data_IF_887305766716
#
_entry.id   IF_887305766716
#
_cell.length_a   1.000
_cell.length_b   1.000
_cell.length_c   1.000
_cell.angle_alpha   90.00
_cell.angle_beta   90.00
_cell.angle_gamma   90.00
#
_symmetry.space_group_name_H-M   'P 1'
#
loop_
_entity.id
_entity.type
_entity.pdbx_description
1 polymer ?
#
# COMPACT_ATOMS: atom_id res chain seq x y z
N UNK A 1 -43.82 -36.23 40.08
CA UNK A 1 -42.70 -35.43 39.28
C UNK A 1 -42.85 -34.85 37.62
N UNK A 2 -42.54 -34.45 36.96
CA UNK A 2 -43.34 -34.15 35.59
C UNK A 2 -42.22 -33.96 34.98
N UNK A 3 -42.01 -35.22 34.32
CA UNK A 3 -41.34 -35.57 32.86
C UNK A 3 -41.20 -34.43 31.88
N UNK A 4 -40.19 -33.54 31.34
CA UNK A 4 -40.05 -33.04 30.54
C UNK A 4 -39.57 -33.66 29.53
N UNK A 5 -40.57 -32.92 28.51
CA UNK A 5 -40.48 -33.87 26.82
C UNK A 5 -39.57 -33.50 26.41
N UNK A 6 -38.55 -34.35 25.11
CA UNK A 6 -37.98 -34.14 24.69
C UNK A 6 -37.44 -33.58 23.08
N UNK A 7 -39.13 -32.50 23.44
CA UNK A 7 -39.30 -31.37 22.79
C UNK A 7 -38.31 -29.89 23.49
N UNK A 8 -38.67 -30.31 24.63
CA UNK A 8 -38.36 -28.81 25.41
C UNK A 8 -36.88 -28.69 25.71
N UNK A 9 -36.19 -30.18 25.48
CA UNK A 9 -34.70 -30.08 25.59
C UNK A 9 -33.99 -29.21 24.29
N UNK A 10 -34.86 -29.27 23.33
CA UNK A 10 -34.44 -28.94 21.79
C UNK A 10 -34.84 -26.94 21.90
N UNK A 11 -35.33 -26.81 22.82
CA UNK A 11 -35.80 -24.85 22.85
C UNK A 11 -34.63 -24.81 24.36
N UNK A 12 -33.77 -25.24 24.16
CA UNK A 12 -32.53 -24.53 25.29
C UNK A 12 -31.24 -24.44 24.25
N UNK A 13 -31.44 -25.03 23.17
CA UNK A 13 -30.03 -25.42 22.28
C UNK A 13 -30.12 -24.19 21.70
N UNK A 14 -31.00 -23.18 21.59
CA UNK A 14 -31.64 -22.49 20.59
C UNK A 14 -30.27 -21.06 20.91
N UNK A 15 -29.71 -20.89 22.07
CA UNK A 15 -29.24 -19.99 23.05
C UNK A 15 -27.40 -19.68 22.93
N UNK A 16 -26.68 -19.66 21.75
CA UNK A 16 -25.53 -19.16 21.81
C UNK A 16 -25.06 -19.38 20.16
N UNK A 17 -25.23 -18.59 19.20
CA UNK A 17 -24.51 -18.17 18.29
C UNK A 17 -25.19 -16.28 18.14
N UNK A 18 -24.51 -15.72 19.15
CA UNK A 18 -24.60 -13.88 18.72
C UNK A 18 -23.35 -14.42 18.03
N UNK A 19 -23.44 -14.43 16.43
CA UNK A 19 -22.79 -13.94 15.49
C UNK A 19 -21.73 -12.87 15.45
N UNK A 20 -20.86 -13.33 15.80
CA UNK A 20 -19.30 -13.17 14.94
C UNK A 20 -19.13 -13.77 13.96
N UNK A 21 -19.87 -12.94 13.02
CA UNK A 21 -19.83 -13.39 11.38
C UNK A 21 -18.33 -12.78 11.47
N UNK A 22 -17.51 -13.39 10.67
CA UNK A 22 -16.31 -13.62 10.25
C UNK A 22 -16.12 -12.27 9.88
N UNK A 23 -15.48 -11.34 10.43
CA UNK A 23 -15.24 -9.66 9.70
C UNK A 23 -14.43 -10.00 8.59
N UNK A 24 -15.75 -10.09 7.24
CA UNK A 24 -14.67 -9.92 6.46
C UNK A 24 -13.46 -9.32 5.47
N UNK A 25 -12.72 -9.64 5.48
CA UNK A 25 -11.37 -9.25 4.68
C UNK A 25 -12.21 -7.94 3.88
N UNK A 26 -11.71 -6.43 4.12
CA UNK A 26 -12.32 -5.49 3.58
C UNK A 26 -11.40 -5.07 2.77
N UNK A 27 -10.05 -5.00 3.43
CA UNK A 27 -8.76 -3.75 2.95
C UNK A 27 -8.62 -4.28 1.39
N UNK A 28 -8.50 -3.55 0.94
CA UNK A 28 -7.56 -3.15 -0.29
C UNK A 28 -6.87 -2.43 -0.46
N UNK A 29 -5.09 -3.07 -0.76
CA UNK A 29 -3.66 -2.35 -0.37
C UNK A 29 -3.68 -2.10 -1.99
N UNK A 30 -2.90 -1.10 -2.72
CA UNK A 30 -1.83 -0.50 -3.80
C UNK A 30 -0.83 -0.79 -3.34
N UNK A 31 0.04 -0.71 -4.00
CA UNK A 31 1.61 -1.07 -4.01
C UNK A 31 1.94 0.05 -5.21
N UNK A 32 2.94 0.85 -5.09
CA UNK A 32 3.45 1.46 -5.96
C UNK A 32 4.91 1.77 -6.04
N UNK A 33 5.45 0.91 -7.14
CA UNK A 33 6.73 0.83 -7.34
C UNK A 33 7.26 2.17 -7.55
N UNK A 34 8.09 2.59 -7.24
CA UNK A 34 8.35 4.26 -7.46
C UNK A 34 9.16 4.54 -9.21
N UNK A 35 9.39 5.31 -9.57
CA UNK A 35 9.83 5.50 -10.86
C UNK A 35 9.32 4.37 -12.32
N UNK A 36 10.40 4.16 -13.11
CA UNK A 36 9.41 3.79 -14.41
C UNK A 36 8.68 4.25 -15.05
N UNK A 37 8.38 5.85 -15.06
CA UNK A 37 7.93 6.62 -15.99
C UNK A 37 8.61 7.17 -17.37
N UNK A 38 7.91 6.62 -18.03
CA UNK A 38 8.57 7.25 -19.25
C UNK A 38 8.20 8.65 -19.63
N UNK A 39 9.66 9.65 -19.33
CA UNK A 39 9.92 10.57 -19.38
C UNK A 39 9.63 11.85 -20.49
N UNK A 40 10.14 11.18 -21.51
CA UNK A 40 9.76 11.95 -22.94
C UNK A 40 9.25 10.56 -23.94
N UNK A 41 8.95 11.45 -25.16
CA UNK A 41 8.32 10.50 -26.20
C UNK A 41 9.70 10.00 -26.80
N UNK A 42 10.72 10.18 -26.18
CA UNK A 42 12.15 9.77 -27.03
C UNK A 42 13.09 9.05 -26.29
N UNK A 43 12.57 8.21 -25.42
CA UNK A 43 12.85 7.25 -24.16
C UNK A 43 14.04 7.60 -23.34
N UNK A 44 13.85 8.14 -22.45
CA UNK A 44 14.13 8.32 -21.34
C UNK A 44 13.04 7.48 -20.15
N UNK A 45 13.07 6.42 -19.90
CA UNK A 45 12.64 5.87 -18.46
C UNK A 45 13.12 6.57 -17.06
N UNK A 46 12.42 6.95 -16.29
CA UNK A 46 12.90 7.20 -15.09
C UNK A 46 13.21 6.24 -14.33
N UNK A 47 14.30 6.28 -14.06
CA UNK A 47 15.38 4.70 -13.28
C UNK A 47 15.32 5.22 -11.64
N UNK A 48 14.88 6.22 -11.67
CA UNK A 48 14.78 6.94 -9.79
C UNK A 48 16.63 7.05 -9.91
N UNK A 49 17.17 7.06 -8.93
CA UNK A 49 18.34 6.45 -8.56
C UNK A 49 19.51 5.31 -8.90
N UNK A 50 20.41 5.61 -9.53
CA UNK A 50 21.48 4.24 -9.86
C UNK A 50 22.55 4.23 -9.14
N UNK A 51 23.06 3.26 -9.31
CA UNK A 51 24.14 2.85 -8.67
C UNK A 51 24.89 1.56 -9.47
N UNK A 52 25.91 2.39 -11.12
CA UNK A 52 26.18 1.65 -11.73
C UNK A 52 25.04 0.85 -12.86
N UNK A 53 25.37 -0.41 -12.99
CA UNK A 53 24.01 -0.41 -14.07
C UNK A 53 22.40 -0.80 -13.08
N UNK A 54 22.25 -0.55 -12.03
CA UNK A 54 21.42 -0.81 -10.96
C UNK A 54 20.70 0.60 -10.91
N UNK A 55 19.27 0.22 -11.56
CA UNK A 55 18.33 1.38 -11.14
C UNK A 55 17.15 1.14 -9.89
N UNK A 56 16.99 1.83 -9.45
CA UNK A 56 15.79 1.86 -8.16
C UNK A 56 14.56 1.22 -8.73
N UNK A 57 14.30 2.14 -9.89
CA UNK A 57 12.95 1.41 -10.02
C UNK A 57 12.81 -0.27 -10.44
N UNK A 58 13.65 -1.24 -10.83
CA UNK A 58 14.09 -2.27 -11.24
C UNK A 58 13.91 -3.13 -9.84
N UNK A 59 14.48 -2.45 -8.85
CA UNK A 59 14.41 -3.19 -7.55
C UNK A 59 12.99 -2.77 -6.39
N UNK A 60 12.68 -1.58 -6.65
CA UNK A 60 10.91 -1.07 -6.15
C UNK A 60 10.06 -2.03 -7.10
N UNK A 61 10.37 -2.56 -8.02
CA UNK A 61 9.02 -3.49 -9.15
C UNK A 61 9.40 -4.54 -8.06
N UNK A 62 10.64 -5.48 -8.12
CA UNK A 62 10.34 -6.60 -7.96
C UNK A 62 10.31 -6.85 -6.53
N UNK A 63 10.28 -5.92 -5.49
CA UNK A 63 9.96 -5.97 -4.18
C UNK A 63 8.50 -5.75 -3.67
N UNK A 64 7.85 -5.44 -4.98
CA UNK A 64 6.82 -4.32 -5.13
C UNK A 64 5.74 -6.18 -5.36
N UNK A 65 6.80 -6.83 -6.19
CA UNK A 65 6.06 -8.24 -6.95
C UNK A 65 5.81 -9.21 -5.62
N UNK A 66 6.95 -8.96 -4.92
CA UNK A 66 7.02 -9.81 -3.86
C UNK A 66 5.87 -9.60 -2.52
N UNK A 67 5.93 -8.54 -2.17
CA UNK A 67 5.23 -7.46 -0.91
C UNK A 67 3.48 -8.21 -1.70
N UNK A 68 3.38 -7.84 -2.80
CA UNK A 68 1.54 -7.86 -3.60
C UNK A 68 1.53 -9.64 -3.21
N UNK A 69 2.36 -10.72 -3.71
CA UNK A 69 2.13 -11.93 -3.18
C UNK A 69 2.11 -12.53 -2.01
N UNK A 70 2.77 -11.78 -0.72
CA UNK A 70 2.24 -11.64 0.70
C UNK A 70 1.19 -10.98 1.16
N UNK A 71 0.97 -9.88 0.83
CA UNK A 71 -0.28 -9.83 1.39
C UNK A 71 -1.38 -9.99 0.93
N UNK A 72 -1.64 -10.46 -0.57
CA UNK A 72 -2.54 -11.69 -1.01
C UNK A 72 -2.78 -12.80 -0.33
N UNK A 73 -1.68 -13.21 0.50
CA UNK A 73 -1.56 -14.80 1.17
C UNK A 73 -2.56 -14.32 2.97
N UNK A 74 -2.81 -12.93 3.21
CA UNK A 74 -3.26 -12.44 4.43
C UNK A 74 -4.85 -12.08 4.22
N UNK A 75 -5.31 -13.64 3.33
CA UNK A 75 -6.57 -13.60 3.55
C UNK A 75 -7.48 -13.51 4.80
N UNK A 76 -7.21 -12.87 5.77
CA UNK A 76 -8.24 -12.53 7.33
C UNK A 76 -8.23 -11.40 7.44
N UNK A 77 -7.13 -10.51 6.38
CA UNK A 77 -7.44 -9.35 6.56
C UNK A 77 -7.36 -8.09 5.24
N UNK A 78 -6.41 -8.62 4.47
CA UNK A 78 -6.69 -8.28 2.84
C UNK A 78 -7.74 -8.50 2.23
N UNK A 79 -8.28 -8.11 1.01
CA UNK A 79 -9.10 -8.27 0.16
C UNK A 79 -8.71 -8.26 -1.40
N UNK A 80 -8.00 -8.00 -1.40
CA UNK A 80 -7.33 -7.62 -2.69
C UNK A 80 -6.08 -6.82 -2.60
N UNK A 81 -5.20 -6.67 -3.73
CA UNK A 81 -4.11 -5.91 -3.93
C UNK A 81 -3.57 -5.93 -5.20
N UNK A 82 -3.12 -4.54 -5.69
CA UNK A 82 -2.77 -3.99 -6.90
C UNK A 82 -1.54 -3.25 -6.56
N UNK A 83 -0.78 -3.36 -8.44
CA UNK A 83 0.50 -2.60 -8.34
C UNK A 83 0.17 -1.78 -9.49
N UNK A 84 0.63 -0.08 -9.59
CA UNK A 84 0.30 0.91 -10.08
C UNK A 84 1.50 0.55 -11.73
N UNK A 85 2.07 -0.02 -11.10
CA UNK A 85 2.97 -0.65 -12.34
C UNK A 85 3.34 -2.05 -12.66
N UNK A 86 3.27 -3.33 -13.54
CA UNK A 86 3.56 -4.39 -13.67
C UNK A 86 4.75 -4.58 -14.12
N UNK A 87 5.55 -3.41 -15.03
CA UNK A 87 6.18 -3.13 -15.54
C UNK A 87 7.13 -2.00 -15.67
N UNK A 88 7.74 -1.21 -16.87
CA UNK A 88 7.77 0.13 -17.21
C UNK A 88 6.89 0.84 -17.83
N UNK A 89 6.18 1.70 -17.50
CA UNK A 89 5.01 2.95 -18.50
C UNK A 89 5.64 3.44 -19.67
N UNK A 90 5.26 2.89 -20.34
CA UNK A 90 5.20 2.81 -22.21
C UNK A 90 4.20 4.38 -22.51
N UNK A 91 3.35 4.92 -21.45
CA UNK A 91 2.83 6.11 -22.10
C UNK A 91 3.24 7.54 -21.59
N UNK A 92 3.48 8.08 -21.51
CA UNK A 92 3.65 9.87 -21.22
C UNK A 92 2.33 10.01 -20.46
N UNK A 93 2.21 9.50 -19.15
CA UNK A 93 1.56 9.85 -17.62
C UNK A 93 1.65 10.76 -16.89
N UNK A 94 0.37 11.88 -16.73
CA UNK A 94 0.93 12.66 -15.25
C UNK A 94 1.16 11.60 -14.04
N UNK A 95 2.67 10.69 -14.37
CA UNK A 95 3.38 10.39 -13.06
C UNK A 95 2.59 10.21 -11.87
N UNK A 96 2.88 11.25 -10.65
CA UNK A 96 2.60 11.28 -9.45
C UNK A 96 1.20 10.95 -9.83
N UNK A 97 -0.09 11.78 -10.80
CA UNK A 97 -1.01 12.26 -10.35
C UNK A 97 -1.72 10.95 -11.05
N UNK A 98 -1.57 9.95 -11.90
CA UNK A 98 -1.71 8.66 -12.04
C UNK A 98 -1.40 7.64 -11.38
N UNK A 99 -0.46 7.68 -10.78
CA UNK A 99 0.09 6.68 -9.33
C UNK A 99 -1.41 6.54 -8.50
N UNK A 100 -1.94 8.03 -8.09
CA UNK A 100 -2.62 8.17 -7.35
C UNK A 100 -4.08 7.65 -7.63
N UNK A 101 -4.56 8.15 -8.94
CA UNK A 101 -5.83 7.75 -9.78
C UNK A 101 -5.87 6.41 -9.88
N UNK A 102 -4.77 5.53 -9.49
CA UNK A 102 -5.27 3.70 -9.76
C UNK A 102 -5.67 3.45 -8.48
N UNK A 103 -5.27 4.46 -6.99
CA UNK A 103 -5.44 3.97 -5.85
C UNK A 103 -6.90 4.45 -5.84
N UNK A 104 -7.60 5.76 -6.57
CA UNK A 104 -8.69 5.99 -6.32
C UNK A 104 -9.84 5.04 -7.28
N UNK A 105 -8.95 4.76 -8.49
CA UNK A 105 -10.15 3.58 -8.77
C UNK A 105 -10.43 2.48 -8.34
N UNK A 106 -9.20 1.86 -7.68
CA UNK A 106 -9.12 0.65 -6.84
C UNK A 106 -10.24 0.62 -5.49
N UNK A 107 -10.46 2.12 -5.49
CA UNK A 107 -10.91 2.03 -4.11
C UNK A 107 -10.17 1.94 -2.72
N UNK A 108 -8.64 1.71 -3.12
CA UNK A 108 -7.67 1.59 -2.39
C UNK A 108 -7.79 2.10 -0.84
N UNK A 109 -7.73 1.25 0.23
CA UNK A 109 -7.41 1.45 1.49
C UNK A 109 -6.46 1.69 2.69
N UNK A 110 -5.09 1.62 1.63
CA UNK A 110 -4.03 1.49 2.00
C UNK A 110 -3.14 1.95 1.08
N UNK A 111 -2.16 3.40 0.68
CA UNK A 111 -1.41 3.21 -0.51
C UNK A 111 0.06 3.06 0.13
N UNK A 112 0.98 2.29 -0.40
CA UNK A 112 2.19 2.33 -0.07
C UNK A 112 3.32 2.52 -1.18
N UNK A 113 3.99 3.28 -1.64
CA UNK A 113 4.78 3.62 -2.25
C UNK A 113 6.78 3.20 -2.09
N UNK A 114 7.09 2.26 -2.60
CA UNK A 114 8.28 1.72 -2.53
C UNK A 114 9.27 2.38 -3.19
N UNK A 115 10.67 2.70 -2.89
CA UNK A 115 11.82 3.37 -3.40
C UNK A 115 12.63 3.25 -2.73
N UNK A 116 14.47 3.32 -3.39
CA UNK A 116 15.36 3.37 -2.64
C UNK A 116 15.84 5.26 -2.41
N UNK A 117 16.13 5.27 -1.03
CA UNK A 117 17.47 6.28 -1.18
C UNK A 117 18.46 6.36 -1.85
N UNK A 118 18.75 7.80 -1.65
CA UNK A 118 20.50 8.16 -2.47
C UNK A 118 21.45 9.04 -1.27
N UNK A 119 22.88 8.61 -0.93
CA UNK A 119 23.49 9.34 -0.58
C UNK A 119 24.46 9.63 -0.66
N UNK A 120 25.72 9.56 0.55
CA UNK A 120 27.08 9.21 -0.06
C UNK A 120 27.35 7.58 0.39
N UNK A 121 28.04 6.91 -0.07
CA UNK A 121 27.83 5.36 0.19
C UNK A 121 27.85 5.29 1.73
N UNK A 122 28.50 5.79 2.75
CA UNK A 122 27.91 5.39 4.24
C UNK A 122 26.87 5.89 4.50
N UNK A 123 25.68 6.29 4.07
CA UNK A 123 24.43 6.45 4.37
C UNK A 123 23.80 5.00 4.55
N UNK A 124 23.18 4.89 5.26
CA UNK A 124 22.13 3.12 5.34
C UNK A 124 21.23 3.40 6.00
N UNK A 125 20.12 2.18 6.20
CA UNK A 125 19.14 2.21 6.57
C UNK A 125 17.87 2.73 6.00
N UNK A 126 16.43 1.87 6.27
CA UNK A 126 15.25 2.31 5.72
C UNK A 126 14.34 2.77 6.55
N UNK A 127 13.75 4.08 6.03
CA UNK A 127 12.82 4.95 6.23
C UNK A 127 11.62 5.13 5.99
N UNK A 128 10.19 5.09 6.86
CA UNK A 128 8.90 4.99 5.93
C UNK A 128 8.46 6.62 6.37
N UNK A 129 8.31 6.91 5.20
CA UNK A 129 7.69 8.52 5.30
C UNK A 129 6.09 8.95 5.50
N UNK A 130 5.56 9.82 5.92
CA UNK A 130 4.42 9.73 5.92
C UNK A 130 4.03 11.42 6.25
N UNK A 131 2.90 11.97 5.79
CA UNK A 131 2.71 13.42 5.78
C UNK A 131 1.97 13.56 7.36
N UNK A 132 2.59 14.54 7.95
CA UNK A 132 2.67 14.67 9.47
C UNK A 132 0.56 15.21 9.54
N UNK A 133 -0.10 15.51 8.61
CA UNK A 133 -1.42 15.78 8.79
C UNK A 133 -2.23 14.55 8.67
N UNK A 134 -1.86 13.39 8.39
CA UNK A 134 -2.37 12.43 8.62
C UNK A 134 -2.17 11.12 10.40
N UNK A 135 -3.20 11.51 11.15
CA UNK A 135 -2.50 10.15 11.91
C UNK A 135 -2.54 8.85 11.89
N UNK A 136 -3.63 8.53 10.75
CA UNK A 136 -3.02 6.91 10.72
C UNK A 136 -2.30 6.49 9.68
N UNK A 137 -1.53 7.63 8.71
CA UNK A 137 -0.20 7.31 8.25
C UNK A 137 0.91 7.47 8.87
N UNK A 138 0.92 8.24 10.07
CA UNK A 138 2.00 7.91 11.20
C UNK A 138 1.55 6.97 11.82
N UNK A 139 0.60 6.48 11.79
CA UNK A 139 0.69 5.31 13.13
C UNK A 139 1.28 3.79 12.12
N UNK A 140 0.33 3.47 10.67
CA UNK A 140 1.22 2.70 9.43
C UNK A 140 2.92 3.28 9.62
N UNK A 141 3.12 3.95 9.46
CA UNK A 141 4.87 4.34 9.12
C UNK A 141 5.77 4.06 10.30
N UNK A 142 5.22 3.93 11.87
CA UNK A 142 5.68 3.85 12.99
C UNK A 142 5.79 2.06 12.96
N UNK A 143 4.71 1.47 12.53
CA UNK A 143 4.57 -0.25 12.71
C UNK A 143 5.41 -0.55 12.18
N UNK A 144 5.41 -0.24 10.55
CA UNK A 144 6.37 -0.58 9.48
C UNK A 144 7.58 -0.52 10.18
N UNK A 145 7.79 0.78 10.59
CA UNK A 145 9.39 0.68 10.75
C UNK A 145 9.24 -0.13 12.03
N UNK A 146 8.88 -0.19 13.07
CA UNK A 146 9.35 -1.56 14.18
C UNK A 146 9.16 -2.62 13.54
N UNK A 147 9.07 -3.14 12.50
CA UNK A 147 8.80 -4.66 11.77
C UNK A 147 10.69 -4.48 11.37
N UNK A 148 10.70 -3.69 10.70
CA UNK A 148 12.30 -3.87 9.90
C UNK A 148 13.02 -4.24 10.39
N UNK A 149 13.68 -5.52 10.14
CA UNK A 149 14.68 -6.12 10.94
C UNK A 149 16.13 -6.59 10.11
N UNK A 150 15.36 -6.49 8.47
CA UNK A 150 17.16 -6.84 7.36
C UNK A 150 17.60 -5.86 7.38
N UNK A 151 17.16 -4.53 6.75
CA UNK A 151 17.63 -3.30 6.50
C UNK A 151 17.14 -2.40 8.17
N UNK A 152 18.41 -1.88 8.45
CA UNK A 152 18.33 -1.71 10.32
C UNK A 152 17.22 -0.28 9.71
N UNK A 153 16.25 -0.04 10.37
CA UNK A 153 15.71 1.21 10.48
C UNK A 153 16.21 2.06 10.83
N UNK A 154 15.57 3.39 10.18
CA UNK A 154 15.95 4.98 10.38
C UNK A 154 14.61 5.51 11.12
N UNK A 155 13.15 4.69 11.35
CA UNK A 155 12.02 5.27 11.56
C UNK A 155 11.25 5.59 10.84
N UNK A 156 10.23 6.52 11.59
CA UNK A 156 8.81 6.88 10.78
C UNK A 156 9.24 8.48 10.79
N UNK A 157 8.68 8.87 9.46
CA UNK A 157 9.51 10.70 9.07
C UNK A 157 8.92 11.42 8.69
N UNK A 158 8.59 12.70 9.26
CA UNK A 158 7.59 13.47 8.58
C UNK A 158 7.99 13.99 6.95
N UNK A 159 6.93 14.34 6.38
CA UNK A 159 7.03 14.47 4.97
C UNK A 159 5.84 15.11 4.09
N UNK A 160 5.72 16.72 4.57
CA UNK A 160 4.89 17.35 4.13
C UNK A 160 4.34 17.77 2.32
N UNK A 161 5.61 17.60 1.46
CA UNK A 161 5.84 17.99 0.21
C UNK A 161 5.35 16.73 -0.74
N UNK A 162 5.00 15.56 -0.36
CA UNK A 162 4.95 14.22 -1.19
C UNK A 162 4.23 14.29 -1.43
N UNK A 163 3.75 14.25 -3.04
CA UNK A 163 2.40 13.88 -3.63
C UNK A 163 1.72 12.85 -2.92
N UNK A 164 2.83 11.53 -3.17
CA UNK A 164 2.09 9.99 -3.20
C UNK A 164 1.61 9.62 -2.10
N UNK A 165 1.96 10.64 -0.74
CA UNK A 165 1.44 10.30 0.70
C UNK A 165 0.62 11.46 0.48
N UNK A 166 -0.12 12.53 0.24
CA UNK A 166 -0.95 13.41 0.73
C UNK A 166 -1.89 12.76 0.62
N UNK A 167 -2.47 12.19 1.36
CA UNK A 167 -4.59 12.01 1.14
C UNK A 167 -5.32 12.78 0.76
N UNK A 168 -5.14 13.92 0.45
CA UNK A 168 -5.99 15.19 0.01
C UNK A 168 -5.90 14.66 -1.85
N UNK A 169 -4.91 13.75 -2.16
CA UNK A 169 -5.10 13.89 -3.54
C UNK A 169 -5.55 12.00 -4.14
N UNK A 170 -5.61 11.64 -2.81
CA UNK A 170 -6.84 10.20 -2.68
C UNK A 170 -8.56 10.08 -2.54
N UNK A 171 -9.21 9.08 -2.25
CA UNK A 171 -10.30 8.68 -2.30
C UNK A 171 -10.28 8.76 -0.97
N UNK A 172 -11.39 9.06 -0.80
CA UNK A 172 -12.47 8.91 0.69
C UNK A 172 -12.23 7.44 1.14
N UNK A 173 -12.02 6.06 0.68
CA UNK A 173 -11.58 5.28 1.19
C UNK A 173 -9.95 4.95 1.40
N UNK A 174 -9.43 5.40 1.17
CA UNK A 174 -8.02 5.52 1.78
C UNK A 174 -7.82 6.00 3.03
N UNK A 175 -7.60 5.39 3.96
CA UNK A 175 -7.04 5.90 5.21
C UNK A 175 -5.50 6.10 5.90
N UNK A 176 -5.00 5.18 4.99
CA UNK A 176 -3.27 5.69 5.22
C UNK A 176 -2.85 5.18 3.86
N UNK A 177 -1.32 6.15 3.79
CA UNK A 177 -0.37 6.18 3.21
C UNK A 177 0.77 6.34 3.17
N UNK A 178 2.11 5.67 2.94
CA UNK A 178 3.40 5.56 3.11
C UNK A 178 3.84 5.77 1.78
N UNK A 179 5.44 6.01 2.20
CA UNK A 179 6.47 6.10 1.34
C UNK A 179 7.62 4.97 1.82
N UNK A 180 7.74 4.32 1.67
CA UNK A 180 9.05 3.14 2.09
C UNK A 180 10.16 3.35 1.36
N UNK A 181 11.38 4.03 1.87
CA UNK A 181 12.93 3.65 1.31
C UNK A 181 13.44 2.66 1.76
N UNK A 182 13.32 1.65 1.12
CA UNK A 182 14.02 0.52 1.82
C UNK A 182 15.10 0.53 2.13
N UNK A 183 15.70 0.91 1.59
CA UNK A 183 17.27 1.52 1.93
C UNK A 183 18.20 2.63 0.78
N UNK A 184 19.65 2.40 1.19
CA UNK A 184 20.29 3.24 0.44
C UNK A 184 20.97 2.11 -1.08
N UNK A 185 20.30 2.98 -2.35
CA UNK A 185 20.69 2.47 -3.37
C UNK A 185 22.12 2.58 -3.45
N UNK A 186 22.91 3.37 -2.82
CA UNK A 186 24.18 4.24 -2.83
C UNK A 186 25.23 3.04 -1.71
N UNK A 187 24.43 2.52 -0.87
CA UNK A 187 25.39 1.63 0.18
C UNK A 187 25.35 0.22 -0.51
N UNK A 188 26.17 -0.28 -0.27
CA UNK A 188 26.25 -1.87 -0.92
C UNK A 188 25.25 -2.56 0.03
N UNK A 189 25.28 -2.88 1.85
CA UNK A 189 24.96 -3.66 1.91
C UNK A 189 23.56 -3.63 2.07
N UNK A 190 23.08 -2.47 1.97
CA UNK A 190 21.30 -2.07 1.45
C UNK A 190 20.80 -2.68 -0.02
N UNK A 191 21.68 -2.13 -0.42
CA UNK A 191 21.12 -2.36 -2.29
C UNK A 191 21.13 -4.31 -2.16
N UNK A 192 22.60 -4.97 -1.60
CA UNK A 192 22.29 -5.88 -2.05
C UNK A 192 21.46 -6.70 -1.11
N UNK A 193 21.13 -6.62 -0.24
CA UNK A 193 20.13 -7.04 1.03
C UNK A 193 18.78 -6.95 -0.23
N UNK A 194 18.43 -5.83 -0.48
CA UNK A 194 17.30 -5.65 -1.70
C UNK A 194 16.85 -6.69 -2.54
N UNK A 195 18.16 -7.10 -3.26
CA UNK A 195 18.16 -7.40 -4.45
C UNK A 195 18.19 -9.11 -3.86
N UNK A 196 18.80 -9.57 -3.26
CA UNK A 196 18.83 -10.56 -2.31
C UNK A 196 17.91 -11.03 -1.07
N UNK A 197 17.60 -10.26 -0.68
CA UNK A 197 16.44 -10.62 1.07
C UNK A 197 14.94 -10.06 0.40
N UNK A 198 14.69 -9.50 -0.52
CA UNK A 198 13.41 -9.04 -1.00
C UNK A 198 12.39 -9.90 -0.59
N UNK A 199 12.55 -10.77 -0.88
CA UNK A 199 11.37 -11.32 -0.25
C UNK A 199 10.59 -11.52 1.39
N UNK A 200 12.28 -11.44 1.76
CA UNK A 200 11.94 -11.08 3.54
C UNK A 200 11.57 -10.04 3.89
N UNK A 201 12.40 -8.78 3.26
CA UNK A 201 12.13 -7.64 3.46
C UNK A 201 10.05 -7.47 3.32
N UNK A 202 9.65 -8.05 1.77
CA UNK A 202 8.57 -7.79 1.40
C UNK A 202 7.43 -8.70 2.72
N UNK A 203 8.13 -9.77 3.47
CA UNK A 203 7.15 -10.02 4.85
C UNK A 203 7.12 -9.48 5.66
N UNK A 204 8.14 -8.52 5.73
CA UNK A 204 7.94 -7.80 7.01
C UNK A 204 7.34 -6.68 6.72
N UNK A 205 7.03 -6.27 5.75
CA UNK A 205 6.51 -5.20 5.39
C UNK A 205 4.86 -5.66 5.13
N UNK A 206 4.59 -6.89 4.66
CA UNK A 206 3.03 -7.56 4.85
C UNK A 206 2.52 -7.90 5.82
N UNK A 207 3.46 -8.16 7.20
CA UNK A 207 3.57 -8.34 8.32
C UNK A 207 2.70 -6.96 9.05
N UNK A 208 3.57 -6.11 8.83
CA UNK A 208 3.57 -4.52 9.44
C UNK A 208 2.25 -3.91 8.64
N UNK A 209 1.91 -4.21 7.45
CA UNK A 209 0.33 -3.85 7.16
C UNK A 209 -0.90 -4.58 7.98
N UNK A 210 0.00 -6.29 7.81
CA UNK A 210 -1.56 -7.21 8.66
C UNK A 210 -1.61 -6.36 10.39
N UNK A 211 -0.99 -6.32 10.75
CA UNK A 211 -0.85 -5.60 12.39
C UNK A 211 -1.52 -4.56 12.59
N UNK A 212 -0.98 -3.66 11.26
CA UNK A 212 -1.61 -1.92 11.03
C UNK A 212 -3.40 -2.23 10.82
N UNK A 213 -3.47 -2.78 10.06
CA UNK A 213 -5.05 -2.95 9.33
C UNK A 213 -5.79 -3.72 10.69
N UNK A 214 -5.47 -4.71 11.52
CA UNK A 214 -6.25 -5.63 12.34
C UNK A 214 -5.96 -4.36 13.97
N UNK A 215 -5.12 -3.95 14.06
CA UNK A 215 -5.34 -3.05 14.57
C UNK A 215 -6.09 -1.33 14.72
N UNK A 216 -6.86 -1.25 13.99
CA UNK A 216 -7.21 -0.42 13.03
C UNK A 216 -8.41 -0.66 12.36
N UNK A 217 -8.87 -1.48 12.77
CA UNK A 217 -9.97 -2.46 11.85
C UNK A 217 -11.89 -1.36 12.00
N UNK A 218 -11.30 -0.25 12.89
CA UNK A 218 -12.54 0.63 12.88
C UNK A 218 -12.80 1.63 11.84
N UNK A 219 -11.45 1.51 10.96
CA UNK A 219 -11.18 3.05 10.34
C UNK A 219 -11.70 2.40 8.96
N UNK A 220 -11.49 1.21 8.26
CA UNK A 220 -11.96 0.30 7.64
C UNK A 220 -13.28 -0.09 7.28
N UNK A 221 -14.29 0.02 7.99
CA UNK A 221 -15.66 -0.50 8.55
C UNK A 221 -16.56 0.32 8.58
N UNK A 222 -16.13 1.67 7.80
CA UNK A 222 -17.24 2.59 8.18
C UNK A 222 -18.16 2.32 6.58
N UNK A 223 -19.48 1.68 6.93
CA UNK A 223 -20.68 1.79 6.06
C UNK A 223 -20.51 2.99 4.79
N UNK A 224 -20.32 3.04 3.52
CA UNK A 224 -20.60 4.12 2.37
C UNK A 224 -21.86 4.94 3.10
N UNK A 225 -21.89 5.88 3.25
CA UNK A 225 -23.10 6.88 3.62
C UNK A 225 -24.01 6.70 2.39
N UNK A 226 -24.89 5.99 2.51
CA UNK A 226 -26.04 5.63 0.91
C UNK A 226 -25.89 6.85 -0.24
N UNK A 227 -25.28 6.43 -1.09
CA UNK A 227 -24.58 7.06 -2.28
C UNK A 227 -26.36 7.87 -2.77
N UNK A 228 -25.89 9.47 -2.87
CA UNK A 228 -27.17 9.92 -3.29
C UNK A 228 -26.86 9.98 -4.56
N UNK A 229 -27.70 9.04 -5.39
CA UNK A 229 -28.30 9.04 -6.58
C UNK A 229 -28.07 10.30 -7.46
N UNK A 230 -26.50 10.60 -8.30
CA UNK A 230 -25.90 11.32 -9.06
C UNK A 230 -26.31 10.80 -10.47
N UNK A 231 -26.94 11.74 -11.58
CA UNK A 231 -27.32 10.63 -13.12
C UNK A 231 -26.19 10.54 -13.52
N UNK A 232 -26.55 9.72 -14.63
CA UNK A 232 -25.22 9.06 -15.08
C UNK A 232 -24.91 10.28 -16.66
N UNK A 233 -23.71 10.16 -16.94
CA UNK A 233 -23.18 11.00 -18.41
C UNK A 233 -22.37 12.19 -17.88
N UNK A 234 -21.66 11.97 -17.63
CA UNK A 234 -20.41 13.40 -18.34
C UNK A 234 -19.24 12.41 -19.22
N UNK A 235 -19.41 12.72 -20.39
CA UNK A 235 -18.72 12.41 -21.66
C UNK A 235 -17.14 13.26 -21.04
N UNK A 236 -16.11 11.92 -21.49
CA UNK A 236 -14.74 12.13 -21.40
C UNK A 236 -14.24 13.01 -22.52
N UNK A 237 -13.97 14.30 -21.89
CA UNK A 237 -13.50 15.36 -23.47
C UNK A 237 -12.34 14.42 -24.43
N UNK A 238 -12.15 14.54 -25.65
CA UNK A 238 -11.31 14.30 -26.36
C UNK A 238 -10.52 15.15 -26.53
N UNK A 239 -8.94 14.46 -26.81
CA UNK A 239 -8.10 15.59 -27.18
C UNK A 239 -8.66 16.95 -28.66
N UNK A 240 -8.28 17.70 -27.58
CA UNK A 240 -8.55 18.77 -28.87
C UNK A 240 -7.21 18.89 -30.26
N UNK A 241 -7.48 18.65 -32.05
CA UNK A 241 -6.59 18.82 -32.53
C UNK A 241 -5.78 19.99 -32.15
N UNK A 242 -4.52 19.95 -32.90
CA UNK A 242 -3.70 21.02 -32.97
C UNK A 242 -3.93 21.72 -34.12
N UNK A 243 -4.54 23.21 -33.72
CA UNK A 243 -4.13 24.09 -34.98
C UNK A 243 -2.56 24.49 -35.60
#
# INVERSE_FOLDING_TARGET
MATVTSEQQQAIAGAQADGNAVQSCAIIVVIDPGHGDRLKAKNPVDPGAVSGTIYESNIALDVAKKLKSKLEAKTDCIKAVYLTREGEITDVLPRLKWRVAIAKEKKANIFISLHLDAAGATASGQSVLYHPSYAHSKTLASTLSGRAKIIKTRGAKSRDNLYVINLKYFGPETKASVLIELGFITNDADRNACMTQGDAIAQEIADGVADFALANKAIFSATPAKAAQTPANVPIPKPRPKQ
#
